data_IF_589208070181
#
_entry.id   IF_589208070181
#
_cell.length_a   1.000
_cell.length_b   1.000
_cell.length_c   1.000
_cell.angle_alpha   90.00
_cell.angle_beta   90.00
_cell.angle_gamma   90.00
#
_symmetry.space_group_name_H-M   'P 1'
#
loop_
_entity.id
_entity.type
_entity.pdbx_description
1 polymer ?
#
# COMPACT_ATOMS: atom_id res chain seq x y z
N UNK A 1 18.88 12.70 -26.30
CA UNK A 1 17.34 12.51 -25.51
C UNK A 1 17.88 10.93 -25.12
N UNK A 2 17.13 10.34 -24.22
CA UNK A 2 17.76 8.89 -23.82
C UNK A 2 16.16 7.84 -23.99
N UNK A 3 16.45 7.44 -25.22
CA UNK A 3 15.08 6.71 -25.21
C UNK A 3 15.53 5.29 -24.24
N UNK A 4 13.78 4.77 -23.50
CA UNK A 4 13.92 3.55 -23.45
C UNK A 4 13.86 2.35 -24.38
N UNK A 5 14.33 1.36 -23.90
CA UNK A 5 14.61 -0.03 -24.71
C UNK A 5 13.20 -0.38 -25.49
N UNK A 6 11.93 0.20 -24.97
CA UNK A 6 11.02 -0.27 -25.94
C UNK A 6 10.98 1.28 -27.28
N UNK A 7 11.72 1.72 -27.56
CA UNK A 7 12.01 3.23 -28.30
C UNK A 7 10.69 4.38 -28.05
N UNK A 8 10.39 4.31 -26.56
CA UNK A 8 9.40 5.65 -26.83
C UNK A 8 10.03 6.61 -25.87
N UNK A 9 9.97 7.52 -25.67
CA UNK A 9 10.78 8.84 -25.08
C UNK A 9 10.20 8.70 -22.95
N UNK A 10 11.22 8.85 -22.29
CA UNK A 10 10.86 8.92 -20.92
C UNK A 10 10.16 10.33 -20.73
N UNK A 11 8.37 10.18 -19.89
CA UNK A 11 8.30 11.08 -19.65
C UNK A 11 6.98 10.74 -18.57
N UNK A 12 6.45 12.10 -17.92
CA UNK A 12 5.21 11.73 -16.92
C UNK A 12 4.31 11.67 -17.67
N UNK A 13 4.04 11.87 -19.15
CA UNK A 13 3.09 11.20 -18.91
C UNK A 13 2.79 9.50 -19.33
N UNK A 14 4.38 9.43 -19.81
CA UNK A 14 4.00 7.63 -19.30
C UNK A 14 3.95 7.05 -18.10
N UNK A 15 4.73 7.48 -17.20
CA UNK A 15 4.30 7.71 -15.92
C UNK A 15 3.07 7.24 -15.40
N UNK A 16 2.17 8.01 -16.09
CA UNK A 16 0.74 8.51 -15.01
C UNK A 16 0.02 7.14 -16.05
N UNK A 17 0.01 6.94 -16.81
CA UNK A 17 0.05 5.67 -17.85
C UNK A 17 0.27 4.55 -17.12
N UNK A 18 0.67 4.64 -16.70
CA UNK A 18 2.09 3.48 -16.07
C UNK A 18 0.90 3.09 -14.37
N UNK A 19 1.27 4.06 -14.05
CA UNK A 19 0.20 4.19 -12.86
C UNK A 19 -1.58 3.79 -12.76
N UNK A 20 -1.96 4.36 -13.76
CA UNK A 20 -3.15 4.65 -14.25
C UNK A 20 -3.81 2.99 -14.57
N UNK A 21 -2.84 2.27 -15.38
CA UNK A 21 -2.81 0.92 -15.28
C UNK A 21 -2.55 -0.25 -14.44
N UNK A 22 -1.95 0.81 -13.53
CA UNK A 22 -1.34 -0.59 -12.21
C UNK A 22 0.04 -1.29 -11.95
N UNK A 23 0.60 -0.94 -13.26
CA UNK A 23 2.10 -1.18 -13.76
C UNK A 23 3.06 0.30 -13.01
N UNK A 24 3.35 -0.13 -11.68
CA UNK A 24 4.00 0.87 -10.68
C UNK A 24 5.89 -0.08 -10.73
N UNK A 25 5.86 -0.94 -11.11
CA UNK A 25 6.74 -1.90 -11.23
C UNK A 25 7.37 -1.08 -12.93
N UNK A 26 6.71 -0.91 -13.86
CA UNK A 26 6.83 -0.08 -14.89
C UNK A 26 7.29 1.06 -14.90
N UNK A 27 6.45 2.00 -13.78
CA UNK A 27 6.84 3.40 -13.99
C UNK A 27 7.71 3.70 -12.89
N UNK A 28 8.96 2.87 -12.01
CA UNK A 28 9.47 3.41 -11.20
C UNK A 28 11.03 2.64 -12.32
N UNK A 29 10.77 1.91 -13.39
CA UNK A 29 11.59 1.77 -14.22
C UNK A 29 11.95 3.17 -14.77
N UNK A 30 10.68 3.49 -15.44
CA UNK A 30 10.78 5.21 -16.35
C UNK A 30 11.41 6.45 -15.21
N UNK A 31 11.02 6.37 -13.58
CA UNK A 31 11.34 6.77 -12.74
C UNK A 31 12.74 7.11 -12.40
N UNK A 32 13.34 5.76 -12.74
CA UNK A 32 14.46 5.06 -11.93
C UNK A 32 14.74 5.11 -10.22
N UNK A 33 13.29 5.19 -9.80
CA UNK A 33 13.05 5.01 -8.15
C UNK A 33 11.80 4.30 -8.15
N UNK A 34 11.38 3.61 -7.02
CA UNK A 34 10.03 3.26 -6.27
C UNK A 34 9.11 4.13 -6.45
N UNK A 35 7.76 3.99 -7.26
CA UNK A 35 7.02 5.53 -7.03
C UNK A 35 6.34 5.14 -5.46
N UNK A 36 6.28 6.65 -5.42
CA UNK A 36 5.84 7.29 -3.65
C UNK A 36 4.73 8.01 -3.56
N UNK A 37 3.84 7.89 -2.61
CA UNK A 37 2.60 8.61 -2.36
C UNK A 37 3.07 9.04 -1.33
N UNK A 38 2.49 10.35 -0.14
CA UNK A 38 2.86 10.61 0.96
C UNK A 38 1.21 11.13 1.67
N UNK A 39 0.89 11.14 2.69
CA UNK A 39 0.26 11.32 3.58
C UNK A 39 -0.12 10.82 4.65
N UNK A 40 -1.33 11.75 5.66
CA UNK A 40 -0.86 11.78 7.74
C UNK A 40 -2.14 10.33 7.41
N UNK A 41 -1.73 9.92 8.37
CA UNK A 41 -2.14 8.79 8.65
C UNK A 41 -3.40 8.79 10.06
N UNK A 42 -5.30 8.60 8.83
CA UNK A 42 -6.32 9.18 9.78
C UNK A 42 -6.80 7.57 10.20
N UNK A 43 -7.68 8.01 10.91
CA UNK A 43 -8.53 6.69 11.87
C UNK A 43 -9.24 6.40 10.42
N UNK A 44 -9.26 4.95 9.67
CA UNK A 44 -10.26 4.09 9.02
C UNK A 44 -11.59 3.45 10.09
N UNK A 45 -12.33 3.02 8.98
CA UNK A 45 -13.28 1.79 9.30
C UNK A 45 -13.05 0.94 10.49
N UNK A 46 -11.49 0.34 10.81
CA UNK A 46 -11.67 -0.31 12.17
C UNK A 46 -11.29 -1.91 11.49
N UNK A 47 -12.75 -2.14 10.72
CA UNK A 47 -12.48 -3.44 10.53
C UNK A 47 -11.81 -4.23 9.81
N UNK A 48 -10.56 -3.97 9.66
CA UNK A 48 -8.95 -4.94 9.19
C UNK A 48 -8.68 -5.01 10.80
N UNK A 49 -8.72 -4.42 12.17
CA UNK A 49 -8.32 -4.60 13.07
C UNK A 49 -8.61 -5.06 13.75
N UNK A 50 -9.81 -5.94 13.81
CA UNK A 50 -10.96 -6.92 14.42
C UNK A 50 -11.03 -7.97 13.55
N UNK A 51 -10.07 -8.16 12.64
CA UNK A 51 -9.51 -9.22 11.82
C UNK A 51 -8.21 -10.00 11.90
N UNK A 52 -7.53 -9.18 12.88
CA UNK A 52 -5.96 -9.16 12.65
C UNK A 52 -5.25 -8.79 11.40
N UNK A 53 -5.49 -7.39 10.87
CA UNK A 53 -5.31 -6.77 9.74
C UNK A 53 -5.16 -5.48 10.34
N UNK A 54 -4.34 -5.01 11.09
CA UNK A 54 -4.33 -3.51 11.54
C UNK A 54 -3.74 -2.62 9.96
N UNK A 55 -4.99 -1.74 9.90
CA UNK A 55 -4.20 -1.11 8.56
C UNK A 55 -3.62 0.19 9.22
N UNK A 56 -3.22 0.94 8.43
CA UNK A 56 -2.53 2.61 8.39
C UNK A 56 -3.50 2.99 7.21
N UNK A 57 -4.94 4.41 7.41
CA UNK A 57 -5.31 4.59 6.36
C UNK A 57 -4.78 6.19 6.11
N UNK A 58 -4.24 6.20 4.70
CA UNK A 58 -4.02 7.47 4.53
C UNK A 58 -5.47 8.54 4.37
N UNK A 59 -5.06 9.93 5.00
CA UNK A 59 -6.43 11.00 4.45
C UNK A 59 -6.15 11.20 3.07
N UNK A 60 -7.78 12.23 3.31
CA UNK A 60 -7.74 12.35 1.37
C UNK A 60 -6.49 13.28 0.81
N UNK A 61 -5.66 13.59 1.54
CA UNK A 61 -4.97 14.81 1.13
C UNK A 61 -3.56 14.36 1.18
N UNK A 62 -3.59 13.17 0.20
CA UNK A 62 -2.24 12.47 -0.15
C UNK A 62 -1.49 13.43 -1.49
N UNK A 63 -0.57 13.38 -1.29
CA UNK A 63 0.44 13.73 -2.33
C UNK A 63 0.83 12.81 -2.90
N UNK A 64 0.89 13.22 -4.47
CA UNK A 64 1.05 12.05 -5.25
C UNK A 64 0.41 11.50 -6.11
N UNK A 65 0.76 10.46 -7.06
CA UNK A 65 -0.69 9.90 -7.79
C UNK A 65 -0.98 8.87 -7.43
N UNK A 66 -2.00 8.47 -6.74
CA UNK A 66 -2.65 6.92 -6.40
C UNK A 66 -2.67 6.08 -7.77
N UNK A 67 -2.51 5.03 -7.95
CA UNK A 67 -1.87 3.96 -9.22
C UNK A 67 -3.56 3.60 -8.75
N UNK A 68 -3.47 2.62 -10.12
CA UNK A 68 -5.02 2.24 -10.10
C UNK A 68 -5.23 0.89 -8.88
N UNK A 69 -6.89 1.15 -8.87
CA UNK A 69 -7.21 0.37 -7.66
C UNK A 69 -6.51 -1.60 -7.55
N UNK A 70 -6.26 -1.67 -6.44
CA UNK A 70 -5.67 -3.27 -6.38
C UNK A 70 -5.00 -2.98 -5.22
N UNK A 71 -4.26 -4.28 -4.86
CA UNK A 71 -3.57 -4.78 -3.73
C UNK A 71 -2.22 -4.80 -4.38
N UNK A 72 -1.02 -4.19 -3.56
CA UNK A 72 0.29 -3.99 -3.91
C UNK A 72 1.06 -4.61 -2.69
N UNK A 73 2.24 -4.56 -3.26
CA UNK A 73 3.45 -5.06 -2.14
C UNK A 73 4.31 -3.65 -2.31
N UNK A 74 4.80 -3.15 -1.25
CA UNK A 74 5.42 -2.22 -0.84
C UNK A 74 6.04 -1.78 0.73
N UNK A 75 6.46 -0.31 0.65
CA UNK A 75 7.22 -0.30 2.07
C UNK A 75 6.25 0.99 2.84
N UNK A 76 5.69 0.62 3.60
CA UNK A 76 5.51 1.97 4.25
C UNK A 76 6.98 3.03 4.83
N UNK A 77 7.41 4.11 4.61
CA UNK A 77 8.38 4.67 5.14
C UNK A 77 7.82 5.66 5.91
N UNK A 78 8.49 5.89 7.33
CA UNK A 78 8.41 6.69 8.52
C UNK A 78 9.81 7.31 8.81
N UNK A 79 10.00 9.01 9.81
CA UNK A 79 10.77 9.31 9.77
C UNK A 79 10.55 8.34 11.57
N UNK A 80 12.13 8.20 12.06
CA UNK A 80 12.31 7.67 13.34
C UNK A 80 12.70 8.72 14.05
N UNK A 81 11.28 9.14 15.20
CA UNK A 81 11.04 10.45 16.31
C UNK A 81 12.76 10.69 17.03
N UNK A 82 13.34 11.93 16.88
CA UNK A 82 14.55 12.23 16.97
C UNK A 82 15.48 12.29 16.44
N UNK A 83 15.44 11.46 15.21
CA UNK A 83 16.82 11.31 14.54
C UNK A 83 16.49 11.85 12.93
N UNK A 84 17.49 11.93 11.81
CA UNK A 84 17.36 12.02 10.54
C UNK A 84 17.25 11.22 9.64
N UNK A 85 16.96 8.96 10.40
CA UNK A 85 16.72 7.92 10.09
C UNK A 85 15.52 8.14 9.66
N UNK A 86 15.05 7.10 8.83
CA UNK A 86 13.88 6.30 8.35
C UNK A 86 14.01 4.88 8.30
N UNK A 87 12.54 4.77 9.10
CA UNK A 87 12.10 3.51 9.19
C UNK A 87 11.32 3.25 7.86
N UNK A 88 11.50 1.55 7.20
CA UNK A 88 11.30 0.89 6.27
C UNK A 88 10.47 -0.55 6.74
N UNK A 89 9.12 -0.25 6.98
CA UNK A 89 8.11 -1.18 7.30
C UNK A 89 7.53 -1.87 5.71
N UNK A 90 8.05 -3.31 6.07
CA UNK A 90 7.26 -4.28 4.97
C UNK A 90 5.29 -3.81 4.50
N UNK A 91 4.49 -3.82 3.73
CA UNK A 91 3.44 -3.71 3.71
C UNK A 91 2.75 -4.14 2.63
N UNK A 92 1.28 -4.60 2.64
CA UNK A 92 0.57 -4.92 1.86
C UNK A 92 -0.15 -3.78 1.59
N UNK A 93 -0.49 -2.84 0.50
CA UNK A 93 -1.10 -2.20 0.17
C UNK A 93 -2.54 -2.21 -0.83
N UNK A 94 -3.74 -1.59 -0.05
CA UNK A 94 -5.01 -1.32 -0.80
C UNK A 94 -4.99 -0.27 -1.36
N UNK A 95 -5.38 0.10 -2.98
CA UNK A 95 -5.87 0.84 -3.71
C UNK A 95 -7.35 0.90 -3.75
N UNK A 96 -8.48 1.04 -3.25
CA UNK A 96 -9.85 1.36 -3.87
C UNK A 96 -10.70 2.42 -3.76
N UNK A 97 -11.94 2.27 -4.33
CA UNK A 97 -12.56 3.39 -4.48
C UNK A 97 -13.13 3.11 -3.59
N UNK A 98 -14.03 4.33 -2.80
CA UNK A 98 -15.21 4.45 -1.66
C UNK A 98 -16.43 4.14 -2.25
N UNK A 99 -17.02 3.50 -2.41
CA UNK A 99 -18.42 3.49 -3.26
C UNK A 99 -19.19 4.83 -2.47
N UNK A 100 -19.22 4.74 -1.00
CA UNK A 100 -19.76 5.93 -0.44
C UNK A 100 -20.04 7.38 -0.98
N UNK A 101 -19.15 7.83 -1.34
CA UNK A 101 -18.54 8.80 -1.82
C UNK A 101 -18.82 8.94 -3.49
N UNK A 102 -20.19 8.51 -3.85
CA UNK A 102 -20.07 8.27 -5.60
C UNK A 102 -19.38 7.73 -5.90
N UNK A 103 -18.31 7.00 -5.85
CA UNK A 103 -16.77 6.67 -6.44
C UNK A 103 -15.84 8.02 -6.57
N UNK A 104 -15.71 8.82 -6.25
CA UNK A 104 -14.84 10.28 -6.21
C UNK A 104 -13.23 10.11 -5.93
N UNK A 105 -14.10 9.27 -4.34
CA UNK A 105 -12.67 8.87 -3.36
C UNK A 105 -12.03 8.19 -3.34
N UNK A 106 -11.00 8.04 -3.45
CA UNK A 106 -10.08 6.73 -3.22
C UNK A 106 -9.19 6.55 -2.31
N UNK A 107 -9.45 5.74 -1.88
CA UNK A 107 -8.59 5.61 -0.42
C UNK A 107 -6.86 4.33 -0.33
N UNK A 108 -6.18 4.61 0.13
CA UNK A 108 -5.07 3.82 0.68
C UNK A 108 -4.81 3.58 1.98
N UNK A 109 -4.77 2.17 2.05
CA UNK A 109 -4.69 1.00 3.17
C UNK A 109 -3.22 0.75 2.98
N UNK A 110 -2.46 0.70 4.26
CA UNK A 110 -1.45 0.10 4.32
C UNK A 110 -1.60 -0.78 5.31
N UNK A 111 -1.32 -2.48 5.29
CA UNK A 111 -1.21 -3.41 6.16
C UNK A 111 0.44 -3.87 6.26
N UNK A 112 0.84 -3.02 7.72
CA UNK A 112 2.56 -3.73 7.77
C UNK A 112 2.45 -4.85 8.02
N UNK A 113 3.35 -5.74 7.54
CA UNK A 113 3.95 -7.15 7.91
C UNK A 113 3.73 -7.55 9.15
N UNK A 114 3.63 -8.66 9.67
CA UNK A 114 3.86 -8.80 11.65
C UNK A 114 4.17 -8.26 12.80
N UNK A 115 3.37 -6.98 12.24
CA UNK A 115 3.19 -5.98 13.32
C UNK A 115 2.08 -5.54 13.90
N UNK A 116 1.85 -5.88 14.82
CA UNK A 116 0.49 -5.42 16.10
C UNK A 116 0.77 -4.40 17.19
N UNK A 117 1.89 -3.89 17.07
CA UNK A 117 2.28 -2.85 17.94
C UNK A 117 2.27 -1.08 17.49
N UNK A 118 2.34 -1.19 16.51
CA UNK A 118 2.46 0.15 15.42
C UNK A 118 1.43 1.11 15.74
N UNK A 119 1.72 2.19 16.27
CA UNK A 119 0.54 3.42 16.29
C UNK A 119 1.13 4.10 15.28
N UNK A 120 0.62 4.26 13.97
CA UNK A 120 0.91 5.32 13.05
C UNK A 120 0.26 6.78 12.86
N UNK A 121 -1.02 6.85 13.77
CA UNK A 121 -2.20 7.42 13.99
C UNK A 121 -1.29 8.93 13.69
N UNK A 122 -2.09 10.00 13.42
CA UNK A 122 -1.42 11.28 13.09
C UNK A 122 -0.02 11.53 12.28
N UNK A 123 0.62 10.58 12.36
CA UNK A 123 1.76 10.19 11.75
C UNK A 123 1.79 10.47 9.90
N UNK A 124 2.48 11.75 9.97
CA UNK A 124 3.04 11.63 8.27
C UNK A 124 3.76 10.29 7.79
N UNK A 125 3.54 9.85 6.90
CA UNK A 125 4.19 9.04 6.19
C UNK A 125 4.28 8.61 4.91
N UNK A 126 5.05 8.27 3.99
CA UNK A 126 5.33 7.70 2.48
C UNK A 126 4.99 6.66 2.35
N UNK A 127 4.47 6.02 1.53
CA UNK A 127 3.65 4.39 0.93
C UNK A 127 4.49 4.41 -0.63
N UNK A 128 5.57 3.69 -0.51
CA UNK A 128 6.48 3.16 -2.15
C UNK A 128 5.91 1.96 -2.61
N UNK A 129 5.65 1.81 -3.51
CA UNK A 129 4.83 0.67 -4.51
C UNK A 129 6.52 0.09 -5.43
N UNK A 130 6.17 -1.45 -5.19
CA UNK A 130 7.12 -2.28 -5.17
C UNK A 130 6.24 -3.18 -6.56
N UNK A 131 5.03 -3.89 -6.65
CA UNK A 131 4.99 -4.58 -7.69
C UNK A 131 3.00 -4.70 -7.08
N UNK A 132 2.22 -4.93 -8.26
CA UNK A 132 0.80 -5.08 -7.57
C UNK A 132 0.74 -6.72 -7.67
N UNK A 133 -0.37 -6.86 -6.73
CA UNK A 133 -0.19 -8.54 -6.81
C UNK A 133 -1.09 -8.93 -7.17
N UNK A 134 -2.83 -8.09 -7.36
CA UNK A 134 -3.75 -8.13 -7.97
C UNK A 134 -4.67 -7.26 -8.24
N UNK A 135 -5.53 -7.55 -9.16
CA UNK A 135 -6.83 -6.18 -9.28
C UNK A 135 -7.27 -6.54 -7.65
N UNK A 136 -8.54 -5.04 -7.69
CA UNK A 136 -9.58 -5.11 -6.61
C UNK A 136 -10.35 -6.54 -6.82
N UNK A 137 -11.11 -7.27 -5.98
CA UNK A 137 -12.26 -8.58 -6.09
C UNK A 137 -12.99 -7.97 -4.74
N UNK A 138 -14.32 -8.43 -4.74
CA UNK A 138 -15.38 -8.54 -4.69
C UNK A 138 -15.32 -10.17 -3.93
N UNK A 139 -15.67 -10.28 -2.56
CA UNK A 139 -15.86 -11.64 -1.90
C UNK A 139 -17.23 -11.86 -1.57
N UNK A 140 -18.04 -13.07 -2.17
CA UNK A 140 -19.08 -13.53 -1.21
C UNK A 140 -19.15 -13.82 0.12
N UNK A 141 -17.94 -13.76 0.75
CA UNK A 141 -18.13 -14.51 2.21
C UNK A 141 -16.47 -13.82 2.67
N UNK A 142 -16.85 -13.87 4.30
CA UNK A 142 -16.24 -13.16 5.01
C UNK A 142 -14.69 -14.34 5.07
N UNK A 143 -15.03 -15.64 5.03
CA UNK A 143 -14.04 -16.65 4.78
C UNK A 143 -13.17 -16.51 3.50
N UNK A 144 -13.90 -16.34 2.52
CA UNK A 144 -13.06 -15.90 1.48
C UNK A 144 -12.05 -14.40 1.24
N UNK A 145 -12.85 -13.71 1.76
CA UNK A 145 -12.04 -12.93 2.44
C UNK A 145 -10.89 -12.70 3.08
N UNK A 146 -10.90 -13.59 4.19
CA UNK A 146 -10.01 -13.61 5.21
C UNK A 146 -8.71 -14.53 4.34
N UNK A 147 -9.18 -15.52 3.58
CA UNK A 147 -8.10 -16.35 2.89
C UNK A 147 -7.57 -15.53 1.98
N UNK A 148 -7.92 -14.92 1.11
CA UNK A 148 -7.63 -14.06 0.36
C UNK A 148 -6.28 -13.23 1.11
N UNK A 149 -7.14 -12.63 1.89
CA UNK A 149 -5.87 -11.26 2.86
C UNK A 149 -4.59 -12.10 3.40
N UNK A 150 -4.56 -13.66 3.92
CA UNK A 150 -3.73 -14.28 4.17
C UNK A 150 -2.35 -14.65 2.92
N UNK A 151 -3.13 -15.26 1.57
CA UNK A 151 -2.50 -14.77 0.28
C UNK A 151 -1.81 -13.44 0.04
N UNK A 152 -2.66 -12.37 -0.08
CA UNK A 152 -1.84 -11.19 -0.27
C UNK A 152 -0.60 -11.03 0.62
N UNK A 153 -0.67 -11.34 1.75
CA UNK A 153 0.48 -10.89 2.82
C UNK A 153 1.74 -12.13 2.21
N UNK A 154 1.33 -13.57 2.42
CA UNK A 154 2.17 -14.26 1.39
C UNK A 154 3.35 -13.70 -0.04
N UNK A 155 2.36 -13.38 -0.56
CA UNK A 155 2.64 -12.91 -1.89
C UNK A 155 3.64 -11.72 -1.77
N UNK A 156 2.92 -10.52 -1.08
CA UNK A 156 3.68 -9.17 -0.47
C UNK A 156 5.27 -10.11 0.12
N UNK A 157 5.22 -10.96 0.94
CA UNK A 157 6.65 -11.43 1.20
C UNK A 157 7.46 -11.97 0.61
N UNK A 158 6.88 -12.32 -0.22
CA UNK A 158 7.44 -13.22 -1.53
C UNK A 158 8.08 -12.46 -2.60
N UNK A 159 7.63 -11.18 -3.16
CA UNK A 159 8.15 -9.96 -3.49
C UNK A 159 8.83 -9.21 -2.70
N UNK A 160 9.01 -8.85 -1.07
CA UNK A 160 9.69 -8.18 -1.11
C UNK A 160 11.22 -8.52 -0.33
N UNK A 161 11.01 -10.35 -0.69
CA UNK A 161 12.52 -11.08 0.07
C UNK A 161 12.58 -10.90 1.42
N UNK A 162 11.30 -11.04 1.75
CA UNK A 162 11.45 -10.95 3.57
C UNK A 162 10.02 -12.69 4.20
N UNK A 163 10.47 -13.11 5.70
CA UNK A 163 9.85 -13.75 5.57
C UNK A 163 8.76 -14.00 5.63
N UNK A 164 7.80 -14.85 5.69
CA UNK A 164 6.46 -15.26 5.47
C UNK A 164 5.64 -14.54 6.89
N UNK A 165 4.99 -13.82 7.07
CA UNK A 165 4.32 -13.34 7.71
C UNK A 165 2.43 -13.46 7.76
N UNK A 166 1.93 -14.11 8.33
CA UNK A 166 0.74 -14.02 8.26
C UNK A 166 0.17 -13.37 9.29
N UNK A 167 -1.33 -13.34 9.08
CA UNK A 167 -2.09 -11.81 9.82
C UNK A 167 -1.56 -12.31 11.74
N UNK A 168 -1.94 -11.00 12.17
CA UNK A 168 -1.48 -10.90 13.52
C UNK A 168 -2.96 -11.23 14.87
N UNK A 169 -2.14 -11.75 15.49
CA UNK A 169 -3.17 -11.58 16.99
C UNK A 169 -4.28 -10.94 16.57
N UNK A 170 -5.88 -10.43 16.41
CA UNK A 170 -6.32 -9.48 16.61
C UNK A 170 -6.43 -9.20 18.23
N UNK A 171 -6.34 -9.91 19.31
CA UNK A 171 -5.90 -9.69 20.77
C UNK A 171 -5.01 -9.11 21.13
N UNK A 172 -3.97 -9.07 20.07
CA UNK A 172 -2.77 -8.68 20.24
C UNK A 172 -2.36 -7.26 19.65
N UNK A 173 -3.45 -6.99 19.66
CA UNK A 173 -3.51 -5.55 18.43
C UNK A 173 -4.09 -4.41 19.46
N UNK A 174 -2.70 -3.63 19.60
CA UNK A 174 -2.76 -2.68 21.33
C UNK A 174 -4.01 -1.87 21.16
N UNK A 175 -5.08 -1.49 21.73
CA UNK A 175 -6.04 -0.82 21.33
C UNK A 175 -5.77 0.31 22.16
N UNK A 176 -5.10 1.44 21.00
CA UNK A 176 -4.75 3.11 21.54
C UNK A 176 -5.64 3.70 20.83
#
# INVERSE_FOLDING_TARGET
DIEAPEGRRWSSSWVRELLAAGDVAGAARVLGHLHRIRGTVCHGFKRGRTLGFPTANLSEDVEGVIPADGVYAGWVVRAVPGTQSAEFLPAAISVGTNPQFNGEQRTVEAHVLGRSDLNLYGERIAVTFVSRIRPMLSFGSLDGLLTQMDDDLRQTASVLGIGVTGRVDPDSVTAR
#
